data_IF_545910770091
#
_entry.id   IF_545910770091
#
_cell.length_a   1.000
_cell.length_b   1.000
_cell.length_c   1.000
_cell.angle_alpha   90.00
_cell.angle_beta   90.00
_cell.angle_gamma   90.00
#
_symmetry.space_group_name_H-M   'P 1'
#
loop_
_entity.id
_entity.type
_entity.pdbx_description
1 polymer ?
#
# COMPACT_ATOMS: atom_id res chain seq x y z
N UNK A 1 10.10 8.24 -3.00
CA UNK A 1 9.77 7.83 -1.98
C UNK A 1 9.26 6.70 -2.11
N UNK A 2 10.36 5.95 -0.75
CA UNK A 2 9.77 4.10 -0.31
C UNK A 2 8.38 3.98 0.06
N UNK A 3 8.59 2.72 -0.50
CA UNK A 3 7.23 1.81 -0.10
C UNK A 3 7.25 2.26 1.46
N UNK A 4 7.97 1.60 2.04
CA UNK A 4 8.26 1.76 3.50
C UNK A 4 7.60 3.30 4.29
N UNK A 5 8.21 3.87 3.72
CA UNK A 5 7.71 5.00 4.22
C UNK A 5 6.43 5.80 4.10
N UNK A 6 5.73 5.41 3.02
CA UNK A 6 4.10 5.57 2.39
C UNK A 6 3.57 4.66 3.44
N UNK A 7 3.75 3.34 3.76
CA UNK A 7 3.10 2.63 4.45
C UNK A 7 3.04 3.21 6.35
N UNK A 8 4.56 3.86 6.35
CA UNK A 8 4.20 4.31 7.88
C UNK A 8 3.75 5.79 7.86
N UNK A 9 3.40 6.54 6.65
CA UNK A 9 2.92 7.85 6.44
C UNK A 9 1.52 7.28 6.83
N UNK A 10 1.03 6.38 6.59
CA UNK A 10 -0.69 5.51 6.22
C UNK A 10 -1.20 5.03 7.69
N UNK A 11 -0.06 4.84 8.59
CA UNK A 11 -0.34 4.35 9.80
C UNK A 11 -0.50 5.21 10.65
N UNK A 12 0.63 5.97 10.35
CA UNK A 12 0.50 7.38 11.39
C UNK A 12 -1.02 8.54 11.31
N UNK A 13 -1.45 8.27 9.81
CA UNK A 13 -2.50 9.17 9.31
C UNK A 13 -3.84 8.54 10.30
N UNK A 14 -3.67 6.94 10.15
CA UNK A 14 -5.38 6.45 10.90
C UNK A 14 -4.33 5.99 12.58
N UNK A 15 -3.64 6.26 13.02
CA UNK A 15 -3.31 6.35 14.23
C UNK A 15 -3.18 4.62 14.87
N UNK A 16 -2.49 4.00 13.48
CA UNK A 16 -2.49 2.46 14.64
C UNK A 16 -0.99 2.12 14.26
N UNK A 17 -0.37 1.16 15.01
CA UNK A 17 1.11 0.69 14.90
C UNK A 17 0.96 -0.08 13.32
N UNK A 18 2.17 0.11 12.98
CA UNK A 18 2.94 -0.81 12.13
C UNK A 18 2.50 -2.67 12.35
N UNK A 19 2.50 -3.81 13.64
CA UNK A 19 2.46 -4.01 14.36
C UNK A 19 0.68 -4.24 13.40
N UNK A 20 -0.24 -3.75 13.93
CA UNK A 20 -1.62 -3.58 14.03
C UNK A 20 -2.06 -3.93 12.54
N UNK A 21 -1.08 -2.91 11.51
CA UNK A 21 -1.44 -2.97 10.31
C UNK A 21 -1.51 -4.39 9.66
N UNK A 22 -0.48 -5.09 9.82
CA UNK A 22 0.16 -6.28 9.58
C UNK A 22 -0.59 -7.34 10.30
N UNK A 23 -1.20 -7.34 11.32
CA UNK A 23 -2.28 -8.44 11.40
C UNK A 23 -3.54 -8.29 10.71
N UNK A 24 -3.88 -7.01 10.68
CA UNK A 24 -5.22 -6.88 9.70
C UNK A 24 -5.10 -7.16 8.09
N UNK A 25 -3.79 -7.85 7.94
CA UNK A 25 -3.75 -7.93 6.34
C UNK A 25 -3.30 -9.05 6.50
N UNK A 26 -3.49 -10.04 7.38
CA UNK A 26 -3.17 -11.32 7.68
C UNK A 26 -1.24 -11.60 7.92
N UNK A 27 -0.74 -11.10 8.14
CA UNK A 27 0.45 -11.34 8.29
C UNK A 27 1.21 -10.87 9.62
N UNK A 28 2.37 -11.67 9.78
CA UNK A 28 2.75 -11.69 11.51
C UNK A 28 3.77 -9.88 11.13
N UNK A 29 3.74 -9.53 12.22
CA UNK A 29 4.42 -8.12 12.27
C UNK A 29 6.09 -8.57 11.88
N UNK A 30 6.58 -9.39 12.19
CA UNK A 30 8.30 -10.18 11.55
C UNK A 30 8.15 -10.03 10.34
N UNK A 31 7.60 -10.52 9.77
CA UNK A 31 7.38 -10.81 8.52
C UNK A 31 7.10 -9.66 7.27
N UNK A 32 6.21 -8.96 7.93
CA UNK A 32 5.51 -7.14 7.30
C UNK A 32 7.03 -6.59 7.58
N UNK A 33 7.67 -6.64 8.34
CA UNK A 33 9.01 -5.32 8.45
C UNK A 33 10.14 -5.95 7.77
N UNK A 34 10.10 -7.50 7.81
CA UNK A 34 11.28 -7.80 6.80
C UNK A 34 10.97 -7.29 5.52
N UNK A 35 9.77 -7.32 5.01
CA UNK A 35 9.29 -6.93 3.83
C UNK A 35 9.79 -5.72 3.40
N UNK A 36 9.35 -5.18 4.26
CA UNK A 36 9.17 -2.79 4.43
C UNK A 36 10.93 -2.93 4.41
N UNK A 37 11.76 -3.63 5.07
CA UNK A 37 12.82 -3.06 5.03
C UNK A 37 14.05 -3.57 3.63
N UNK A 38 13.13 -4.56 2.93
CA UNK A 38 14.00 -5.26 1.94
C UNK A 38 13.51 -4.51 0.26
N UNK A 39 12.16 -3.99 0.83
CA UNK A 39 11.72 -3.14 -0.33
C UNK A 39 10.68 -4.28 -1.09
N UNK A 40 10.27 -5.28 -0.70
CA UNK A 40 9.43 -5.91 -1.42
C UNK A 40 8.11 -6.33 -1.32
N UNK A 41 7.23 -5.38 -0.77
CA UNK A 41 5.97 -5.08 -0.70
C UNK A 41 5.59 -5.08 -2.10
N UNK A 42 4.28 -6.00 -2.65
CA UNK A 42 3.86 -6.36 -3.66
C UNK A 42 3.01 -5.35 -3.70
N UNK A 43 2.59 -5.43 -5.25
CA UNK A 43 1.06 -4.87 -5.17
C UNK A 43 0.22 -5.32 -5.00
N UNK A 44 0.25 -6.36 -4.86
CA UNK A 44 -1.23 -7.28 -3.62
C UNK A 44 -1.31 -6.92 -2.82
N UNK A 45 -0.30 -6.48 -1.75
CA UNK A 45 -0.25 -6.44 -0.71
C UNK A 45 -0.25 -4.89 -0.12
N UNK A 46 0.03 -3.89 -1.39
CA UNK A 46 -0.46 -2.94 -1.26
C UNK A 46 -2.05 -2.49 -1.20
N UNK A 47 -2.33 -3.12 -2.05
CA UNK A 47 -3.59 -3.26 -2.61
C UNK A 47 -4.83 -3.68 -1.15
N UNK A 48 -4.58 -4.95 -0.87
CA UNK A 48 -4.94 -5.37 0.74
C UNK A 48 -4.65 -4.23 1.99
N UNK A 49 -3.97 -3.70 1.70
CA UNK A 49 -3.61 -2.42 2.74
C UNK A 49 -4.84 -1.23 2.20
N UNK A 50 -4.93 -1.28 1.12
CA UNK A 50 -5.71 -0.11 1.21
C UNK A 50 -7.35 -0.09 1.56
N UNK A 51 -7.50 -2.17 1.07
CA UNK A 51 -8.73 -2.26 1.38
C UNK A 51 -9.29 -2.40 2.85
N UNK A 52 -7.95 -2.64 3.38
CA UNK A 52 -7.99 -2.80 4.92
C UNK A 52 -8.53 -1.28 5.65
N UNK A 53 -8.25 -0.32 5.21
CA UNK A 53 -8.60 1.23 5.58
C UNK A 53 -9.99 1.48 4.96
N UNK A 54 -10.30 1.08 3.79
CA UNK A 54 -11.57 1.37 2.72
C UNK A 54 -11.00 2.36 1.65
N UNK A 55 -10.14 2.59 1.19
CA UNK A 55 -8.88 3.18 0.29
C UNK A 55 -9.04 2.64 -0.58
N UNK A 56 -8.58 3.62 -1.94
CA UNK A 56 -7.96 3.27 -3.06
C UNK A 56 -6.07 3.24 -3.20
N UNK A 57 -5.59 2.64 -3.92
CA UNK A 57 -4.41 2.28 -4.39
C UNK A 57 -4.02 2.29 -5.75
N UNK A 58 -2.91 3.05 -6.25
CA UNK A 58 -2.67 3.19 -7.45
C UNK A 58 -1.48 3.37 -8.09
N UNK A 59 -0.56 2.27 -8.79
CA UNK A 59 0.52 2.67 -9.20
C UNK A 59 0.40 3.55 -10.94
N UNK A 60 1.68 4.12 -11.56
CA UNK A 60 1.68 4.46 -12.22
C UNK A 60 2.94 4.70 -12.83
N UNK A 61 3.07 4.31 -14.60
CA UNK A 61 4.41 5.27 -14.82
C UNK A 61 3.38 6.75 -15.40
N UNK A 62 4.41 7.47 -15.01
CA UNK A 62 4.79 8.69 -15.27
C UNK A 62 5.45 9.74 -16.31
N UNK A 63 5.12 9.88 -18.02
CA UNK A 63 5.99 9.94 -19.30
C UNK A 63 5.95 11.82 -18.86
N UNK A 64 7.24 11.96 -19.44
CA UNK A 64 7.77 13.41 -19.84
C UNK A 64 6.20 14.19 -20.56
N UNK A 65 5.72 13.67 -21.44
CA UNK A 65 4.50 14.97 -21.98
C UNK A 65 3.23 14.86 -21.18
N UNK A 66 3.19 14.03 -20.15
CA UNK A 66 1.85 13.80 -18.98
C UNK A 66 1.39 12.88 -19.90
N UNK A 67 1.67 11.80 -20.08
CA UNK A 67 0.75 10.01 -20.03
C UNK A 67 1.09 9.29 -18.93
N UNK A 68 0.06 8.84 -18.82
CA UNK A 68 0.51 7.78 -17.61
C UNK A 68 -0.36 6.79 -17.97
N UNK A 69 0.21 5.40 -17.70
CA UNK A 69 -0.34 3.91 -17.50
C UNK A 69 -0.35 3.64 -16.07
N UNK A 70 -1.55 3.13 -15.90
CA UNK A 70 -1.78 3.04 -14.28
C UNK A 70 -2.20 2.04 -13.83
N UNK A 71 -2.28 1.57 -12.26
CA UNK A 71 -3.42 0.17 -12.25
C UNK A 71 -3.86 0.40 -10.89
N UNK A 72 -5.39 0.77 -11.02
CA UNK A 72 -6.15 0.74 -9.84
C UNK A 72 -6.62 -0.08 -9.17
N UNK A 73 -6.36 -0.26 -7.65
CA UNK A 73 -7.10 -1.09 -6.84
C UNK A 73 -8.32 -1.04 -6.38
N UNK A 74 -8.73 0.05 -6.59
CA UNK A 74 -10.39 0.38 -6.86
C UNK A 74 -10.94 0.72 -8.17
N UNK A 75 -11.93 -0.42 -8.04
CA UNK A 75 -12.17 -0.12 -9.50
C UNK A 75 -13.59 -0.06 -9.45
N UNK A 76 -13.97 0.49 -9.56
CA UNK A 76 -15.36 0.64 -9.59
C UNK A 76 -16.09 0.69 -9.57
N UNK A 77 -16.05 1.06 -9.08
CA UNK A 77 -16.79 1.12 -9.35
C UNK A 77 -17.40 1.33 -9.32
N UNK A 78 -17.76 1.45 -9.73
CA UNK A 78 -18.22 1.91 -10.63
C UNK A 78 -18.95 2.27 -10.92
N UNK A 79 -19.44 2.35 -10.72
CA UNK A 79 -19.47 2.34 -11.13
C UNK A 79 -20.56 2.42 -11.52
#
# INVERSE_FOLDING_TARGET
MATSDMIRQLCKKFNISLAELSRRIGQTPQNFNKKLKRGTVSFEEMKSIAETFNIGYEQAFIFPDGGKIKVCSKQNVIR
#
